data_IF_752175775107
#
_entry.id   IF_752175775107
#
_cell.length_a   1.000
_cell.length_b   1.000
_cell.length_c   1.000
_cell.angle_alpha   90.00
_cell.angle_beta   90.00
_cell.angle_gamma   90.00
#
_symmetry.space_group_name_H-M   'P 1'
#
loop_
_entity.id
_entity.type
_entity.pdbx_description
1 polymer ?
#
# COMPACT_ATOMS: atom_id res chain seq x y z
N UNK A 1 11.57 -20.30 2.13
CA UNK A 1 9.86 -20.91 1.21
C UNK A 1 9.11 -19.55 1.00
N UNK A 2 9.57 -18.83 -0.02
CA UNK A 2 9.17 -17.23 -0.69
C UNK A 2 8.68 -17.04 -1.66
N UNK A 3 8.79 -18.00 -2.53
CA UNK A 3 8.92 -17.81 -4.12
C UNK A 3 7.22 -17.87 -4.48
N UNK A 4 6.77 -18.71 -4.53
CA UNK A 4 5.63 -19.35 -4.98
C UNK A 4 4.17 -18.23 -4.75
N UNK A 5 4.25 -17.58 -3.92
CA UNK A 5 3.36 -16.08 -3.64
C UNK A 5 2.91 -15.15 -4.34
N UNK A 6 4.49 -15.28 -5.14
CA UNK A 6 4.85 -13.89 -6.20
C UNK A 6 4.04 -14.00 -7.29
N UNK A 7 4.11 -15.28 -7.93
CA UNK A 7 3.41 -15.44 -9.23
C UNK A 7 2.50 -15.52 -9.62
N UNK A 8 1.52 -15.66 -8.94
CA UNK A 8 -0.19 -15.43 -8.99
C UNK A 8 -0.06 -14.18 -9.02
N UNK A 9 0.61 -13.17 -8.21
CA UNK A 9 0.49 -11.49 -8.63
C UNK A 9 1.07 -10.95 -9.41
N UNK A 10 1.77 -11.56 -10.99
CA UNK A 10 2.71 -10.90 -11.65
C UNK A 10 3.55 -10.11 -11.33
N UNK A 11 4.40 -9.35 -12.00
CA UNK A 11 5.43 -8.05 -11.68
C UNK A 11 5.38 -7.44 -10.36
N UNK A 12 5.67 -7.33 -9.43
CA UNK A 12 5.14 -6.77 -8.42
C UNK A 12 5.59 -5.12 -8.93
N UNK A 13 4.71 -4.47 -8.23
CA UNK A 13 4.22 -3.05 -8.60
C UNK A 13 4.38 -2.35 -7.36
N UNK A 14 5.40 -1.36 -7.79
CA UNK A 14 6.24 -0.64 -6.16
C UNK A 14 5.00 0.79 -5.63
N UNK A 15 4.74 0.43 -4.87
CA UNK A 15 3.66 1.27 -4.05
C UNK A 15 4.45 2.06 -3.04
N UNK A 16 5.16 3.43 -3.35
CA UNK A 16 5.52 4.24 -2.41
C UNK A 16 4.66 4.84 -1.47
N UNK A 17 5.15 4.64 -0.51
CA UNK A 17 4.38 5.20 1.12
C UNK A 17 5.05 6.28 1.70
N UNK A 18 4.61 7.19 2.15
CA UNK A 18 4.68 8.08 3.02
C UNK A 18 4.46 7.95 4.11
N UNK A 19 3.53 7.21 4.98
CA UNK A 19 3.38 6.76 5.91
C UNK A 19 3.80 5.27 6.64
N UNK A 20 4.26 5.36 7.57
CA UNK A 20 5.11 4.03 8.53
C UNK A 20 4.01 3.21 8.67
N UNK A 21 2.64 3.69 9.07
CA UNK A 21 1.29 2.48 9.24
C UNK A 21 1.42 1.28 8.26
N UNK A 22 1.67 1.31 7.32
CA UNK A 22 2.37 0.36 5.99
C UNK A 22 2.98 -0.61 6.30
N UNK A 23 4.04 -0.21 7.12
CA UNK A 23 5.24 -1.19 7.33
C UNK A 23 5.20 -1.58 8.63
N UNK A 24 4.58 -0.60 9.60
CA UNK A 24 4.44 -1.09 10.54
C UNK A 24 3.72 -2.38 11.47
N UNK A 25 2.53 -3.29 10.15
CA UNK A 25 1.66 -3.96 10.26
C UNK A 25 1.81 -4.75 9.42
N UNK A 26 2.13 -6.18 10.03
CA UNK A 26 3.39 -7.31 9.07
C UNK A 26 1.82 -7.64 8.02
N UNK A 27 0.78 -8.00 8.82
CA UNK A 27 -0.73 -8.57 7.74
C UNK A 27 -1.13 -7.30 6.77
N UNK A 28 -0.75 -6.08 6.88
CA UNK A 28 -1.14 -5.19 5.53
C UNK A 28 0.07 -5.21 5.11
N UNK A 29 1.35 -5.42 5.24
CA UNK A 29 2.40 -5.84 3.96
C UNK A 29 2.17 -6.62 3.47
N UNK A 30 1.73 -7.86 3.95
CA UNK A 30 1.32 -8.94 3.25
C UNK A 30 0.30 -9.10 2.45
N UNK A 31 -1.01 -8.44 2.92
CA UNK A 31 -2.08 -8.46 1.57
C UNK A 31 -1.84 -7.44 0.81
N UNK A 32 -1.11 -6.42 0.69
CA UNK A 32 -0.48 -5.54 -0.19
C UNK A 32 0.08 -6.43 -1.45
N UNK A 33 1.39 -7.52 -0.05
CA UNK A 33 1.90 -7.94 -1.40
C UNK A 33 1.41 -9.23 -1.96
N UNK A 34 0.24 -9.94 -1.82
CA UNK A 34 -0.20 -10.82 -2.50
C UNK A 34 -0.87 -9.95 -3.54
N UNK A 35 -1.81 -8.78 -3.76
CA UNK A 35 -2.24 -7.74 -3.82
C UNK A 35 -1.35 -7.75 -5.25
N UNK A 36 -0.26 -7.76 -5.09
CA UNK A 36 0.73 -7.73 -6.34
C UNK A 36 1.50 -5.97 -6.30
N UNK A 37 1.03 -5.87 -4.90
CA UNK A 37 1.99 -4.08 -4.66
C UNK A 37 2.94 -4.68 -3.56
N UNK A 38 4.06 -3.98 -3.94
CA UNK A 38 5.61 -3.90 -3.27
C UNK A 38 5.88 -2.85 -2.31
N UNK A 39 5.18 -2.38 -0.78
CA UNK A 39 5.46 -1.36 -0.38
C UNK A 39 6.86 -0.58 -0.51
N UNK A 40 7.16 0.44 -0.35
CA UNK A 40 8.18 0.98 -0.75
C UNK A 40 8.62 2.79 0.37
N UNK A 41 9.76 2.86 0.40
CA UNK A 41 10.09 4.04 1.17
C UNK A 41 10.77 5.02 -0.14
N UNK A 42 10.54 4.98 -1.14
CA UNK A 42 10.95 6.14 -2.44
C UNK A 42 10.00 6.96 -2.69
N UNK A 43 11.18 8.10 -3.30
CA UNK A 43 10.20 8.44 -4.58
C UNK A 43 9.29 7.82 -5.68
N UNK A 44 8.36 7.94 -6.28
CA UNK A 44 7.80 7.83 -7.12
C UNK A 44 8.12 7.88 -8.49
N UNK A 45 8.94 6.96 -9.21
CA UNK A 45 9.95 6.46 -10.18
C UNK A 45 8.43 6.95 -11.58
N UNK A 46 8.81 6.93 -13.16
CA UNK A 46 7.51 6.88 -13.86
C UNK A 46 7.04 5.40 -14.21
N UNK A 47 5.77 5.45 -13.55
CA UNK A 47 4.56 3.97 -13.86
C UNK A 47 4.37 3.51 -12.39
N UNK A 48 5.37 4.37 -11.48
CA UNK A 48 4.99 3.66 -9.72
C UNK A 48 4.21 4.45 -9.47
N UNK A 49 3.25 3.70 -8.47
CA UNK A 49 2.05 4.30 -7.98
C UNK A 49 2.13 4.83 -6.34
N UNK A 50 1.72 5.68 -5.87
CA UNK A 50 1.30 6.25 -4.43
C UNK A 50 0.35 5.89 -3.46
N UNK A 51 1.07 5.30 -2.73
CA UNK A 51 -0.23 4.41 -1.63
C UNK A 51 -0.48 5.37 -0.41
N UNK A 52 -1.43 5.61 -0.31
CA UNK A 52 -2.24 5.99 1.02
C UNK A 52 -3.18 5.57 1.80
N UNK A 53 -3.51 5.80 3.06
CA UNK A 53 -4.42 5.26 4.12
C UNK A 53 -5.46 6.67 4.21
N UNK A 54 -6.76 6.03 3.45
CA UNK A 54 -7.92 6.99 3.48
C UNK A 54 -7.96 8.31 3.60
N UNK A 55 -8.57 8.83 4.47
CA UNK A 55 -8.46 10.37 4.57
C UNK A 55 -7.64 10.79 5.97
N UNK A 56 -6.62 9.42 5.82
CA UNK A 56 -5.52 9.94 7.14
C UNK A 56 -5.19 11.17 6.91
N UNK A 57 -4.62 11.60 8.82
CA UNK A 57 -4.12 13.50 8.97
C UNK A 57 -3.01 13.13 8.26
N UNK A 58 -1.95 11.98 7.76
CA UNK A 58 -1.20 12.14 6.87
C UNK A 58 -1.20 11.99 4.82
N UNK A 59 -2.16 11.67 4.91
CA UNK A 59 -3.05 11.10 3.68
C UNK A 59 -2.37 12.52 2.97
N UNK A 60 -2.14 13.26 2.77
CA UNK A 60 -1.64 15.18 2.38
C UNK A 60 -0.78 14.63 1.45
N UNK A 61 0.34 13.87 2.63
CA UNK A 61 1.68 13.59 1.66
C UNK A 61 2.00 13.37 0.38
N UNK A 62 1.37 11.77 0.51
CA UNK A 62 0.87 11.17 -0.76
C UNK A 62 0.28 11.58 -1.90
N UNK A 63 -0.75 12.50 -1.45
CA UNK A 63 -1.89 13.32 -2.16
C UNK A 63 -0.43 14.06 -3.21
N UNK A 64 0.12 15.31 -2.10
CA UNK A 64 0.84 15.93 -2.68
C UNK A 64 2.28 15.54 -3.44
N UNK A 65 2.68 14.31 -2.96
CA UNK A 65 3.81 13.27 -4.16
C UNK A 65 3.05 13.13 -5.52
N UNK A 66 1.87 12.64 -5.02
CA UNK A 66 1.43 11.58 -6.59
C UNK A 66 0.91 13.06 -7.53
N UNK A 67 0.11 14.01 -7.07
CA UNK A 67 0.14 15.12 -8.09
C UNK A 67 1.03 15.42 -8.58
N UNK A 68 2.44 15.89 -7.55
CA UNK A 68 3.67 16.66 -8.35
C UNK A 68 4.17 15.77 -9.38
N UNK A 69 4.17 14.12 -9.36
CA UNK A 69 4.61 13.53 -10.08
C UNK A 69 4.07 13.01 -11.27
N UNK A 70 2.75 13.25 -11.43
CA UNK A 70 1.78 12.07 -12.19
C UNK A 70 1.55 10.97 -11.86
N UNK A 71 1.78 10.54 -10.66
CA UNK A 71 1.70 9.40 -10.28
C UNK A 71 0.65 8.56 -10.12
N UNK A 72 0.00 7.63 -10.32
CA UNK A 72 -1.37 6.79 -9.96
C UNK A 72 -1.71 6.73 -8.24
N UNK A 73 -2.63 6.87 -7.62
CA UNK A 73 -2.90 7.26 -6.26
C UNK A 73 -3.74 5.83 -6.16
N UNK A 74 -3.05 5.08 -4.97
CA UNK A 74 -3.62 3.95 -4.33
C UNK A 74 -4.26 4.33 -3.06
N UNK A 75 -5.40 3.93 -2.93
CA UNK A 75 -5.61 4.20 -1.59
C UNK A 75 -6.66 2.77 -0.82
N UNK A 76 -5.92 2.90 0.55
CA UNK A 76 -5.72 1.52 1.11
C UNK A 76 -7.35 1.76 2.45
N UNK A 77 -7.83 1.13 2.17
CA UNK A 77 -9.30 1.45 3.43
C UNK A 77 -9.30 0.14 4.20
N UNK A 78 -10.13 0.00 5.76
CA UNK A 78 -10.54 -1.33 6.36
C UNK A 78 -11.39 -2.00 5.63
N UNK A 79 -11.50 -2.87 5.43
CA UNK A 79 -11.98 -3.82 4.96
C UNK A 79 -13.97 -3.73 5.38
N UNK A 80 -14.63 -3.83 4.34
CA UNK A 80 -16.05 -3.50 5.22
C UNK A 80 -16.66 -5.16 6.15
N UNK A 81 -15.57 -5.76 6.66
CA UNK A 81 -15.77 -6.73 7.55
C UNK A 81 -14.23 -6.90 8.09
N UNK A 82 -14.03 -5.81 9.07
CA UNK A 82 -12.62 -6.28 9.84
C UNK A 82 -12.31 -7.09 10.52
N UNK A 83 -13.63 -7.98 11.18
CA UNK A 83 -13.30 -8.54 12.42
C UNK A 83 -14.50 -9.40 12.53
N UNK A 84 -13.81 -10.70 12.91
CA UNK A 84 -14.93 -11.46 13.47
C UNK A 84 -15.22 -11.99 14.95
N UNK A 85 -16.11 -11.63 15.65
CA UNK A 85 -16.32 -11.88 16.99
C UNK A 85 -16.11 -10.34 17.90
N UNK A 86 -16.23 -8.95 17.22
CA UNK A 86 -15.62 -8.18 18.34
C UNK A 86 -16.15 -8.01 19.40
N UNK A 87 -15.25 -7.67 20.72
CA UNK A 87 -15.43 -7.48 22.12
C UNK A 87 -15.76 -8.96 23.16
N UNK A 88 -15.09 -10.03 22.50
CA UNK A 88 -14.79 -10.84 23.79
C UNK A 88 -13.67 -10.32 24.15
#
# INVERSE_FOLDING_TARGET
MQSDDLSAAGTPRRLCIFNLGFLRRPRIARILTLAGYRPVLALPRPGDAVGIWGASPTAWRGQAIAARRGSPLVTVEDAFLRSVLPGR
#
